data_IF_798649183695
#
_entry.id   IF_798649183695
#
_cell.length_a   1.000
_cell.length_b   1.000
_cell.length_c   1.000
_cell.angle_alpha   90.00
_cell.angle_beta   90.00
_cell.angle_gamma   90.00
#
_symmetry.space_group_name_H-M   'P 1'
#
loop_
_entity.id
_entity.type
_entity.pdbx_description
1 polymer ?
#
# COMPACT_ATOMS: atom_id res chain seq x y z
N UNK A 1 6.96 -7.69 71.82
CA UNK A 1 7.91 -6.37 70.69
C UNK A 1 8.03 -7.37 69.78
N UNK A 2 7.40 -7.49 68.79
CA UNK A 2 8.23 -8.51 67.64
C UNK A 2 6.97 -7.74 66.39
N UNK A 3 7.59 -6.51 65.80
CA UNK A 3 7.13 -6.34 64.49
C UNK A 3 7.28 -6.74 63.27
N UNK A 4 6.47 -7.33 62.85
CA UNK A 4 6.08 -8.38 61.60
C UNK A 4 6.21 -7.79 60.16
N UNK A 5 6.64 -7.31 59.43
CA UNK A 5 7.06 -6.12 58.17
C UNK A 5 6.21 -6.81 56.75
N UNK A 6 5.59 -5.86 56.98
CA UNK A 6 4.45 -5.99 55.58
C UNK A 6 5.56 -5.96 54.35
N UNK A 7 5.63 -6.86 53.29
CA UNK A 7 5.95 -7.05 52.23
C UNK A 7 5.05 -6.08 51.30
N UNK A 8 6.11 -5.32 50.87
CA UNK A 8 5.56 -4.26 49.88
C UNK A 8 5.53 -4.97 48.37
N UNK A 9 4.48 -5.06 47.60
CA UNK A 9 4.64 -5.29 46.18
C UNK A 9 4.38 -4.48 45.38
N UNK A 10 5.94 -4.17 45.10
CA UNK A 10 6.26 -2.90 43.89
C UNK A 10 5.82 -3.61 42.83
N UNK A 11 4.88 -2.80 42.23
CA UNK A 11 3.83 -3.43 40.66
C UNK A 11 4.83 -2.22 39.78
N UNK A 12 6.02 -3.06 39.49
CA UNK A 12 7.10 -2.37 38.47
C UNK A 12 5.60 -2.02 37.06
N UNK A 13 5.30 -1.07 36.78
CA UNK A 13 4.15 -0.63 35.58
C UNK A 13 5.69 -0.53 33.99
N UNK A 14 5.65 -2.08 33.85
CA UNK A 14 6.20 -1.87 32.56
C UNK A 14 5.49 -1.52 31.33
N UNK A 15 5.48 -0.35 31.53
CA UNK A 15 4.78 0.43 29.92
C UNK A 15 5.17 -0.33 28.38
N UNK A 16 4.22 -1.42 28.62
CA UNK A 16 4.67 -2.10 26.75
C UNK A 16 3.94 -1.17 26.32
N UNK A 17 4.98 -0.44 24.97
CA UNK A 17 3.97 0.34 24.53
C UNK A 17 4.26 -0.72 23.28
N UNK A 18 3.20 -1.14 22.93
CA UNK A 18 2.62 -2.36 21.85
C UNK A 18 3.22 -1.46 20.70
N UNK A 19 4.39 -2.13 19.93
CA UNK A 19 4.86 -1.62 18.85
C UNK A 19 4.10 -2.60 17.99
N UNK A 20 3.08 -1.81 17.04
CA UNK A 20 1.86 -2.94 15.93
C UNK A 20 2.73 -3.54 15.36
N UNK A 21 2.82 -5.32 15.70
CA UNK A 21 3.93 -6.20 14.10
C UNK A 21 2.83 -5.29 13.26
N UNK A 22 3.87 -5.00 12.38
CA UNK A 22 2.94 -4.60 11.22
C UNK A 22 2.23 -5.85 9.86
N UNK A 23 1.35 -5.82 10.64
CA UNK A 23 0.34 -6.88 10.21
C UNK A 23 0.03 -6.75 8.70
N UNK A 24 0.74 -7.45 8.11
CA UNK A 24 0.89 -7.11 6.60
C UNK A 24 -0.86 -7.41 5.76
N UNK A 25 -2.23 -7.63 6.96
CA UNK A 25 -3.01 -7.97 6.63
C UNK A 25 -4.08 -6.64 6.50
N UNK A 26 -3.90 -5.30 6.40
CA UNK A 26 -3.85 -4.39 6.13
C UNK A 26 -3.31 -3.24 4.12
N UNK A 27 -3.84 -3.29 3.93
CA UNK A 27 -3.18 -2.37 2.84
C UNK A 27 -3.36 -1.14 2.61
N UNK A 28 -2.92 0.00 1.88
CA UNK A 28 -3.41 1.22 2.20
C UNK A 28 -4.04 1.59 0.29
N UNK A 29 -4.76 1.77 0.04
CA UNK A 29 -5.38 2.04 -1.60
C UNK A 29 -4.69 3.36 -1.89
N UNK A 30 -3.66 3.00 -2.43
CA UNK A 30 -3.03 4.35 -3.35
C UNK A 30 -4.04 5.41 -3.74
N UNK A 31 -5.18 5.13 -3.99
CA UNK A 31 -5.82 6.42 -4.34
C UNK A 31 -6.20 7.09 -3.39
N UNK A 32 -6.51 6.79 -1.73
CA UNK A 32 -6.35 7.66 -1.02
C UNK A 32 -5.45 8.84 -1.26
N UNK A 33 -4.31 8.40 -1.59
CA UNK A 33 -2.99 9.66 -1.40
C UNK A 33 -2.91 10.51 -2.70
N UNK A 34 -3.70 10.35 -3.76
CA UNK A 34 -3.87 11.20 -4.95
C UNK A 34 -3.55 12.69 -5.01
N UNK A 35 -4.00 13.21 -3.91
CA UNK A 35 -3.93 14.60 -3.59
C UNK A 35 -2.73 15.34 -2.78
N UNK A 36 -1.92 14.38 -2.32
CA UNK A 36 -0.59 14.38 -1.70
C UNK A 36 0.56 14.91 -2.33
N UNK A 37 0.06 14.83 -3.99
CA UNK A 37 1.46 14.83 -4.26
C UNK A 37 2.27 14.34 -5.75
N UNK A 38 3.61 14.04 -5.89
CA UNK A 38 4.01 13.07 -6.39
C UNK A 38 3.71 11.55 -6.00
N UNK A 39 4.07 10.45 -6.76
CA UNK A 39 4.13 9.11 -6.70
C UNK A 39 5.06 8.82 -4.89
N UNK A 40 6.19 9.36 -5.44
CA UNK A 40 7.06 9.31 -4.54
C UNK A 40 6.78 9.57 -2.77
N UNK A 41 6.27 11.02 -2.75
CA UNK A 41 5.68 12.04 -1.49
C UNK A 41 4.49 11.03 -1.11
N UNK A 42 3.76 10.29 -2.16
CA UNK A 42 2.92 9.36 -1.37
C UNK A 42 2.79 7.88 -0.65
N UNK A 43 3.93 7.63 -1.47
CA UNK A 43 4.45 5.77 -1.01
C UNK A 43 5.33 6.37 0.22
N UNK A 44 5.92 7.47 0.64
CA UNK A 44 6.73 7.94 1.61
C UNK A 44 5.82 7.91 2.67
N UNK A 45 4.70 8.85 2.78
CA UNK A 45 3.52 9.12 3.42
C UNK A 45 2.94 7.71 3.88
N UNK A 46 2.54 6.67 3.12
CA UNK A 46 2.25 5.41 3.38
C UNK A 46 2.77 4.74 4.21
N UNK A 47 4.01 4.45 4.03
CA UNK A 47 5.42 3.78 4.98
C UNK A 47 5.17 4.58 6.52
N UNK A 48 5.61 6.19 6.28
CA UNK A 48 6.00 6.57 7.47
C UNK A 48 4.04 7.30 8.25
N UNK A 49 3.24 6.67 7.82
CA UNK A 49 2.16 6.15 8.23
C UNK A 49 2.01 4.68 9.32
N UNK A 50 2.77 3.97 8.55
CA UNK A 50 2.98 2.74 9.43
C UNK A 50 2.26 1.20 8.85
N UNK A 51 2.22 1.75 7.39
CA UNK A 51 1.80 0.72 6.43
C UNK A 51 2.98 0.13 5.35
N UNK A 52 2.75 -1.53 5.82
CA UNK A 52 4.11 -2.39 4.96
C UNK A 52 3.55 -3.35 3.56
N UNK A 53 2.14 -2.48 3.09
CA UNK A 53 1.32 -2.82 2.00
C UNK A 53 0.64 -1.93 1.02
N UNK A 54 0.80 -1.99 0.00
CA UNK A 54 -0.68 -0.73 -0.59
C UNK A 54 -1.16 -1.58 -1.91
N UNK A 55 -2.28 -1.10 -1.85
CA UNK A 55 -3.21 -1.22 -2.99
C UNK A 55 -3.21 -0.39 -4.82
N UNK A 56 -2.55 -0.95 -5.43
CA UNK A 56 -2.02 0.15 -6.83
C UNK A 56 -2.92 0.41 -7.61
N UNK A 57 -3.09 1.61 -8.27
CA UNK A 57 -4.39 1.89 -9.30
C UNK A 57 -3.60 1.98 -10.63
N UNK A 58 -3.92 1.30 -11.61
CA UNK A 58 -3.08 1.31 -12.83
C UNK A 58 -1.85 0.62 -12.85
N UNK A 59 -0.84 1.64 -13.48
CA UNK A 59 0.74 1.69 -13.20
C UNK A 59 1.39 2.39 -12.64
N UNK A 60 0.32 3.41 -11.72
CA UNK A 60 0.63 4.73 -11.18
C UNK A 60 1.35 5.76 -11.91
N UNK A 61 1.30 5.49 -13.37
CA UNK A 61 1.99 6.36 -13.51
C UNK A 61 3.42 6.73 -14.30
N UNK A 62 4.04 5.27 -13.92
CA UNK A 62 5.37 5.11 -14.28
C UNK A 62 5.60 3.81 -14.28
N UNK A 63 7.38 3.52 -15.14
CA UNK A 63 6.92 2.31 -15.83
C UNK A 63 7.64 1.34 -14.06
N UNK A 64 7.77 -0.09 -14.55
CA UNK A 64 7.82 -1.34 -13.48
C UNK A 64 8.50 -0.99 -13.04
N UNK A 65 9.67 -0.53 -13.42
CA UNK A 65 11.40 -0.71 -12.93
C UNK A 65 11.37 0.59 -11.65
N UNK A 66 10.83 1.45 -12.38
CA UNK A 66 10.56 2.84 -11.64
C UNK A 66 9.40 2.89 -10.33
N UNK A 67 8.69 1.61 -10.14
CA UNK A 67 7.85 1.62 -9.86
C UNK A 67 8.41 0.75 -8.29
N UNK A 68 9.05 -0.55 -9.12
CA UNK A 68 9.82 -1.65 -8.61
C UNK A 68 11.09 -0.82 -7.24
N UNK A 69 11.90 -0.31 -8.20
CA UNK A 69 12.43 0.83 -7.39
C UNK A 69 11.74 1.33 -6.24
N UNK A 70 10.88 2.23 -6.50
CA UNK A 70 10.24 3.29 -5.38
C UNK A 70 10.08 2.26 -3.85
N UNK A 71 8.70 0.84 -4.77
CA UNK A 71 8.93 0.21 -3.35
C UNK A 71 9.55 -0.22 -2.70
N UNK A 72 11.10 -0.83 -3.20
CA UNK A 72 11.97 -1.09 -2.53
C UNK A 72 12.80 -0.18 -1.84
N UNK A 73 12.80 0.97 -1.98
CA UNK A 73 12.79 2.15 -1.40
C UNK A 73 12.36 2.74 0.23
N UNK A 74 11.18 2.14 0.19
CA UNK A 74 9.91 2.52 1.27
C UNK A 74 9.41 1.42 1.90
N UNK A 75 10.37 -0.35 1.45
CA UNK A 75 10.10 -1.11 2.17
C UNK A 75 8.58 -1.25 1.44
N UNK A 76 8.06 -1.43 0.58
CA UNK A 76 6.02 -1.53 0.69
C UNK A 76 6.26 -2.58 -0.08
N UNK A 77 5.47 -3.76 0.02
CA UNK A 77 4.74 -5.01 -0.82
C UNK A 77 3.42 -4.28 -1.56
N UNK A 78 3.31 -4.65 -3.07
CA UNK A 78 2.25 -4.56 -3.42
C UNK A 78 1.13 -6.08 -3.06
N UNK A 79 -0.28 -6.02 -2.62
CA UNK A 79 -1.20 -6.96 -2.61
C UNK A 79 -2.22 -6.94 -3.27
N UNK A 80 -2.44 -6.15 -4.57
CA UNK A 80 -3.21 -5.94 -5.23
C UNK A 80 -3.76 -4.49 -6.15
N UNK A 81 -4.18 -4.99 -7.10
CA UNK A 81 -3.91 -3.52 -7.60
C UNK A 81 -5.56 -3.24 -8.73
N UNK A 82 -5.84 -2.07 -8.64
CA UNK A 82 -7.30 -1.48 -9.50
C UNK A 82 -6.58 -0.97 -10.91
N UNK A 83 -7.04 -2.17 -11.84
CA UNK A 83 -7.01 -2.16 -12.84
C UNK A 83 -8.61 -1.39 -14.19
N UNK A 84 -7.96 -0.79 -15.16
CA UNK A 84 -9.63 -0.36 -16.06
C UNK A 84 -9.86 -1.52 -16.71
N UNK A 85 -10.91 -1.58 -17.13
CA UNK A 85 -11.62 -2.61 -17.81
C UNK A 85 -11.63 -3.15 -18.95
N UNK A 86 -10.85 -1.47 -20.11
CA UNK A 86 -10.45 -1.45 -21.42
C UNK A 86 -9.15 -2.06 -21.22
N UNK A 87 -8.29 -1.82 -20.39
CA UNK A 87 -6.81 -2.45 -20.17
C UNK A 87 -6.95 -3.83 -20.12
N UNK A 88 -7.61 -4.68 -19.55
CA UNK A 88 -8.07 -6.10 -19.42
C UNK A 88 -8.81 -6.59 -20.70
N UNK A 89 -9.71 -5.81 -21.16
CA UNK A 89 -9.73 -6.05 -22.74
C UNK A 89 -8.95 -6.02 -23.61
N UNK A 90 -8.39 -5.50 -23.66
CA UNK A 90 -7.27 -4.91 -24.83
C UNK A 90 -6.04 -5.41 -24.88
N UNK A 91 -5.10 -5.05 -23.58
CA UNK A 91 -3.68 -5.33 -23.47
C UNK A 91 -3.87 -6.43 -21.99
N UNK A 92 -4.55 -7.51 -21.90
CA UNK A 92 -4.53 -8.44 -20.66
C UNK A 92 -3.38 -8.90 -20.62
N UNK A 93 -2.34 -9.44 -21.39
CA UNK A 93 -0.78 -10.03 -21.37
C UNK A 93 -0.10 -9.07 -20.59
N UNK A 94 0.21 -7.52 -21.42
CA UNK A 94 0.94 -6.43 -20.87
C UNK A 94 0.48 -6.17 -19.04
N UNK A 95 -0.65 -6.20 -18.64
CA UNK A 95 -1.18 -5.83 -17.60
C UNK A 95 -0.89 -6.66 -16.54
N UNK A 96 -0.80 -8.07 -16.92
CA UNK A 96 -0.58 -9.18 -16.12
C UNK A 96 1.13 -9.39 -15.97
N UNK A 97 1.74 -8.79 -17.53
CA UNK A 97 3.05 -8.93 -17.13
C UNK A 97 3.66 -7.69 -16.03
N UNK A 98 2.78 -6.34 -16.26
CA UNK A 98 2.81 -5.55 -15.17
C UNK A 98 2.88 -5.79 -13.57
N UNK A 99 1.51 -6.40 -13.43
CA UNK A 99 1.48 -6.84 -12.04
C UNK A 99 2.21 -7.83 -11.32
N UNK A 100 2.39 -9.02 -12.35
CA UNK A 100 3.95 -9.81 -11.88
C UNK A 100 5.46 -9.19 -11.64
N UNK A 101 5.88 -7.99 -12.03
CA UNK A 101 7.21 -7.78 -11.88
C UNK A 101 6.75 -7.08 -10.81
N UNK A 102 5.69 -5.99 -10.45
CA UNK A 102 5.41 -5.25 -9.46
C UNK A 102 5.34 -6.14 -8.34
N UNK A 103 5.77 -7.46 -8.50
CA UNK A 103 5.24 -8.43 -6.94
C UNK A 103 3.52 -8.91 -6.85
N UNK A 104 2.61 -8.16 -7.47
CA UNK A 104 1.53 -8.39 -7.66
C UNK A 104 1.27 -10.25 -7.89
N UNK A 105 1.44 -11.20 -6.95
CA UNK A 105 1.28 -12.35 -6.90
C UNK A 105 0.07 -12.88 -6.85
N UNK A 106 -0.94 -12.28 -6.51
CA UNK A 106 -2.84 -12.93 -6.45
C UNK A 106 -3.08 -12.60 -7.80
N UNK A 107 -3.44 -13.70 -8.58
CA UNK A 107 -3.78 -14.43 -9.95
C UNK A 107 -5.25 -13.44 -9.65
N UNK A 108 -6.40 -13.60 -8.63
CA UNK A 108 -7.58 -12.88 -8.39
C UNK A 108 -7.87 -11.80 -8.17
N UNK A 109 -6.85 -10.88 -7.47
CA UNK A 109 -7.58 -9.65 -7.02
C UNK A 109 -6.74 -8.37 -8.00
N UNK A 110 -7.33 -8.36 -9.34
CA UNK A 110 -7.04 -7.40 -10.60
C UNK A 110 -8.45 -6.54 -9.96
N UNK A 111 -9.05 -5.78 -9.06
CA UNK A 111 -10.35 -4.78 -8.92
C UNK A 111 -10.34 -4.33 -10.09
N UNK A 112 -11.54 -4.81 -10.81
CA UNK A 112 -12.20 -4.09 -12.02
C UNK A 112 -12.52 -2.71 -12.16
N UNK A 113 -11.91 -1.61 -11.77
CA UNK A 113 -12.33 0.19 -11.88
C UNK A 113 -13.34 0.14 -12.94
N UNK A 114 -14.74 0.05 -13.13
CA UNK A 114 -15.54 0.57 -13.62
C UNK A 114 -15.77 2.35 -14.43
N UNK A 115 -14.77 2.66 -15.89
CA UNK A 115 -14.63 3.81 -16.09
C UNK A 115 -14.78 3.56 -17.87
N UNK A 116 -15.99 3.91 -18.78
CA UNK A 116 -16.01 3.52 -19.92
C UNK A 116 -16.00 5.26 -20.05
N UNK A 117 -15.20 5.78 -20.94
CA UNK A 117 -15.12 6.83 -21.39
C UNK A 117 -15.09 8.33 -20.57
N UNK A 118 -14.96 7.85 -19.67
CA UNK A 118 -14.49 9.57 -18.52
C UNK A 118 -13.41 9.68 -17.60
N UNK A 119 -12.26 10.18 -17.67
CA UNK A 119 -10.90 10.55 -16.86
C UNK A 119 -11.06 10.37 -15.94
N UNK A 120 -9.93 9.22 -15.00
CA UNK A 120 -10.33 9.30 -13.10
C UNK A 120 -10.32 11.15 -12.70
N UNK A 121 -11.59 11.10 -12.22
CA UNK A 121 -11.75 12.68 -11.57
C UNK A 121 -11.11 12.64 -10.24
N UNK A 122 -10.62 13.63 -10.41
CA UNK A 122 -8.80 13.99 -8.67
C UNK A 122 -8.27 12.96 -8.85
N UNK A 123 -7.76 11.96 -9.95
CA UNK A 123 -6.08 11.44 -10.22
C UNK A 123 -5.94 12.60 -11.01
N UNK A 124 -4.80 13.17 -10.60
CA UNK A 124 -3.95 14.33 -11.88
C UNK A 124 -3.70 13.61 -13.15
N UNK A 125 -3.48 14.77 -13.45
CA UNK A 125 -3.23 14.10 -15.64
C UNK A 125 -2.74 12.88 -15.86
N UNK A 126 -2.08 11.96 -15.16
CA UNK A 126 -1.13 11.30 -15.37
C UNK A 126 -1.60 9.83 -14.63
N UNK A 127 -3.18 9.65 -14.52
CA UNK A 127 -3.55 8.16 -13.84
C UNK A 127 -4.57 7.69 -15.43
N UNK A 128 -4.41 8.29 -15.98
CA UNK A 128 -5.66 7.93 -17.62
C UNK A 128 -5.09 7.63 -18.39
N UNK A 129 -3.71 7.25 -18.91
CA UNK A 129 -3.16 7.00 -19.93
C UNK A 129 -2.35 5.60 -19.68
N UNK A 130 -3.19 4.97 -20.38
CA UNK A 130 -2.46 2.95 -21.22
C UNK A 130 -3.88 2.57 -21.81
#
# INVERSE_FOLDING_TARGET
>A
MALSTVASCALSATNLLATPAADRKIALQMYTLRNVGSLEAQLFLAQNSGFSAVELVGDQGVSRDELNRLLKKYNLTVTSAHVQMDALRRQLAETIAFNRAVGNRSWWYLICSHKSGRPMRGAGKNWVTN
#
